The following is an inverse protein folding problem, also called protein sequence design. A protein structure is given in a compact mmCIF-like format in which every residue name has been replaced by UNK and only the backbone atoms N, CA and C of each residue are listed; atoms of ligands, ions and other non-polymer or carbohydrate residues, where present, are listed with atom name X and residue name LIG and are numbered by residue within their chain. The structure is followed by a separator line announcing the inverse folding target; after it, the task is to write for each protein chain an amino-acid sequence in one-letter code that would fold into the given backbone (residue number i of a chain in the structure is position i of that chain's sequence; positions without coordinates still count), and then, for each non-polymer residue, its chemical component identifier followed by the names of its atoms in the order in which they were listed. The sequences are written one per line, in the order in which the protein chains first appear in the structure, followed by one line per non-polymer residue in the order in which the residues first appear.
data_IF_916567348053
#
_entry.id   IF_916567348053
#
_cell.length_a   1.000
_cell.length_b   1.000
_cell.length_c   1.000
_cell.angle_alpha   90.00
_cell.angle_beta   90.00
_cell.angle_gamma   90.00
#
_symmetry.space_group_name_H-M   'P 1'
#
loop_
_entity.id
_entity.type
_entity.pdbx_description
1 polymer ?
#
# COMPACT_ATOMS: atom_id res chain seq x y z
N UNK A 1 -3.60 2.38 -3.25
CA UNK A 1 -4.89 1.62 -3.51
C UNK A 1 -4.95 1.37 -5.01
N UNK A 2 -4.70 1.97 -5.85
CA UNK A 2 -5.35 1.66 -7.80
C UNK A 2 -4.19 0.58 -8.72
N UNK A 3 -3.03 1.18 -7.69
CA UNK A 3 -1.44 0.51 -8.21
C UNK A 3 -1.50 -0.78 -7.64
N UNK A 4 -1.54 -1.42 -6.41
CA UNK A 4 -1.70 -3.01 -6.09
C UNK A 4 -2.27 -3.37 -7.00
N UNK A 5 -1.17 -4.18 -7.61
CA UNK A 5 -1.99 -5.55 -8.94
C UNK A 5 -2.49 -6.94 -7.87
N UNK A 6 -2.24 -6.79 -6.52
CA UNK A 6 -2.74 -7.87 -5.47
C UNK A 6 -3.86 -7.45 -4.86
N UNK A 7 -4.74 -5.54 -4.65
CA UNK A 7 -5.64 -5.07 -4.40
C UNK A 7 -5.37 -4.85 -2.98
N UNK A 8 -4.52 -5.68 -2.38
CA UNK A 8 -3.86 -5.61 -0.78
C UNK A 8 -3.55 -4.22 0.15
N UNK A 9 -3.90 -3.17 -0.65
CA UNK A 9 -3.34 -1.72 -0.02
C UNK A 9 -4.62 -1.09 -0.17
N UNK A 10 -5.32 -1.01 0.99
CA UNK A 10 -6.12 0.27 1.19
C UNK A 10 -5.56 1.53 1.97
N UNK A 11 -6.56 1.99 1.22
CA UNK A 11 -6.09 3.95 1.40
C UNK A 11 -6.91 4.38 1.82
N UNK A 12 -7.25 4.73 3.43
CA UNK A 12 -7.91 5.89 3.62
C UNK A 12 -7.37 6.84 3.90
N UNK A 13 -8.12 8.39 3.43
CA UNK A 13 -7.35 9.30 3.03
C UNK A 13 -8.69 10.44 3.68
N UNK A 14 -9.27 10.01 4.47
CA UNK A 14 -9.89 10.66 5.43
C UNK A 14 -8.96 10.56 6.89
N UNK A 15 -9.15 9.17 7.42
CA UNK A 15 -7.91 8.89 8.45
C UNK A 15 -6.83 9.12 8.36
N UNK A 16 -6.12 9.02 7.23
CA UNK A 16 -4.79 9.51 6.59
C UNK A 16 -4.05 7.70 6.88
N UNK A 17 -4.45 7.51 6.82
CA UNK A 17 -3.98 5.74 7.06
C UNK A 17 -4.34 4.91 5.68
N UNK A 18 -2.80 3.89 5.86
CA UNK A 18 -3.10 2.96 4.86
C UNK A 18 -2.98 1.58 5.60
N UNK A 19 -3.50 0.67 4.63
CA UNK A 19 -3.33 -0.54 6.00
C UNK A 19 -3.14 -1.83 4.48
N UNK A 20 -2.46 -2.27 4.75
CA UNK A 20 -2.07 -3.55 3.79
C UNK A 20 -2.23 -4.91 4.39
N UNK A 21 -2.85 -5.67 3.72
CA UNK A 21 -3.27 -6.88 3.95
C UNK A 21 -2.21 -7.86 3.41
N UNK A 22 -1.42 -8.22 4.40
CA UNK A 22 -0.01 -8.79 4.14
C UNK A 22 -0.48 -10.79 3.32
N UNK A 23 -1.78 -11.12 4.20
CA UNK A 23 -2.11 -12.18 3.61
C UNK A 23 -2.35 -12.03 1.77
N UNK A 24 -2.78 -11.04 1.33
CA UNK A 24 -2.79 -10.70 -0.05
C UNK A 24 -1.97 -10.47 -0.58
N UNK A 25 -0.43 -9.84 0.10
CA UNK A 25 0.40 -8.97 -0.62
C UNK A 25 1.68 -9.88 -1.22
N UNK A 26 1.68 -9.83 -2.32
CA UNK A 26 2.72 -10.45 -3.24
C UNK A 26 3.49 -9.75 -3.06
N UNK A 27 3.97 -8.78 -2.18
CA UNK A 27 5.61 -8.42 -1.96
C UNK A 27 6.10 -7.79 -3.34
N UNK A 28 5.58 -7.20 -4.08
CA UNK A 28 5.74 -6.39 -5.68
C UNK A 28 6.40 -4.94 -5.25
N UNK A 29 6.46 -4.80 -4.28
CA UNK A 29 7.20 -3.90 -3.78
C UNK A 29 6.59 -2.26 -4.52
N UNK A 30 5.60 -2.42 -5.42
CA UNK A 30 4.95 -0.83 -6.38
C UNK A 30 4.53 -0.24 -5.22
N UNK A 31 3.50 -0.35 -4.02
CA UNK A 31 3.41 0.29 -2.94
C UNK A 31 4.28 1.48 -2.52
N UNK A 32 5.69 0.66 -1.98
CA UNK A 32 6.52 1.38 -1.45
C UNK A 32 7.14 2.18 -2.27
N UNK A 33 7.76 2.25 -3.80
CA UNK A 33 7.77 3.13 -5.10
C UNK A 33 6.68 4.09 -5.41
N UNK A 34 6.09 4.36 -4.95
CA UNK A 34 4.84 5.28 -5.16
C UNK A 34 4.27 6.36 -4.36
N UNK A 35 4.37 5.59 -3.07
CA UNK A 35 4.54 6.17 -1.41
C UNK A 35 5.44 7.76 -1.78
N UNK A 36 4.52 8.83 -1.81
CA UNK A 36 5.06 10.20 -1.99
C UNK A 36 6.07 10.21 -0.38
N UNK A 37 5.30 9.48 0.29
CA UNK A 37 6.05 9.99 1.58
C UNK A 37 6.74 9.16 2.25
N UNK A 38 7.02 8.05 1.71
CA UNK A 38 8.28 7.32 1.99
C UNK A 38 7.58 6.09 3.29
N UNK A 39 6.34 6.12 3.53
CA UNK A 39 5.76 6.10 4.97
C UNK A 39 5.56 4.31 4.52
N UNK A 40 5.87 3.71 3.91
CA UNK A 40 5.88 2.18 3.33
C UNK A 40 7.24 1.79 4.17
N UNK A 41 7.61 1.61 5.28
CA UNK A 41 8.70 0.94 5.86
C UNK A 41 8.23 -0.76 5.42
N UNK A 42 9.21 -1.69 4.84
CA UNK A 42 8.64 -3.28 4.83
C UNK A 42 9.92 -3.25 5.81
#
# INVERSE_FOLDING_TARGET
AKKCPAGALTVDRAARRWTLDEDSCVACGTCAGVCPKDAIVM
#
